data_IF_367027620843
#
_entry.id   IF_367027620843
#
_cell.length_a   1.000
_cell.length_b   1.000
_cell.length_c   1.000
_cell.angle_alpha   90.00
_cell.angle_beta   90.00
_cell.angle_gamma   90.00
#
_symmetry.space_group_name_H-M   'P 1'
#
loop_
_entity.id
_entity.type
_entity.pdbx_description
1 polymer ?
#
# COMPACT_ATOMS: atom_id res chain seq x y z
N UNK A 1 12.07 -2.30 27.71
CA UNK A 1 13.78 -1.87 27.60
C UNK A 1 13.68 -1.45 28.62
N UNK A 2 13.25 -0.07 29.47
CA UNK A 2 13.78 0.54 30.40
C UNK A 2 13.15 0.74 31.81
N UNK A 3 13.23 0.23 32.61
CA UNK A 3 12.87 -0.32 34.11
C UNK A 3 12.36 0.72 34.40
N UNK A 4 12.99 1.79 34.92
CA UNK A 4 13.01 3.09 35.47
C UNK A 4 11.73 4.38 34.67
N UNK A 5 11.29 3.59 32.90
CA UNK A 5 10.65 4.81 32.73
C UNK A 5 9.29 4.45 32.54
N UNK A 6 8.52 5.51 32.85
CA UNK A 6 7.31 5.85 33.49
C UNK A 6 6.38 6.54 32.47
N UNK A 7 5.41 6.75 32.09
CA UNK A 7 4.18 7.19 31.05
C UNK A 7 4.64 8.76 31.05
N UNK A 8 4.77 8.96 32.82
CA UNK A 8 5.10 10.68 32.84
C UNK A 8 6.46 11.08 32.19
N UNK A 9 7.54 9.84 32.47
CA UNK A 9 9.00 10.30 31.45
C UNK A 9 8.57 10.49 30.04
N UNK A 10 7.74 9.62 29.42
CA UNK A 10 7.54 9.46 28.07
C UNK A 10 6.92 11.10 28.10
N UNK A 11 5.70 11.39 28.82
CA UNK A 11 5.07 12.63 28.89
C UNK A 11 6.30 14.02 28.66
N UNK A 12 7.11 13.72 29.36
CA UNK A 12 8.63 14.94 29.58
C UNK A 12 9.13 15.14 28.18
N UNK A 13 9.51 13.94 28.10
CA UNK A 13 10.17 13.66 27.11
C UNK A 13 9.76 14.46 25.80
N UNK A 14 8.01 13.82 25.46
CA UNK A 14 7.78 13.94 24.00
C UNK A 14 7.60 16.06 24.07
N UNK A 15 7.22 16.78 25.71
CA UNK A 15 7.08 17.91 25.67
C UNK A 15 8.55 18.78 25.28
N UNK A 16 9.97 17.89 25.81
CA UNK A 16 11.37 18.55 25.75
C UNK A 16 11.61 18.44 24.14
N UNK A 17 10.99 17.57 23.30
CA UNK A 17 11.14 17.60 22.25
C UNK A 17 10.56 18.33 21.17
N UNK A 18 9.08 18.41 21.25
CA UNK A 18 8.45 18.50 20.58
C UNK A 18 7.22 20.33 20.82
N UNK A 19 7.20 20.55 22.01
CA UNK A 19 6.55 21.55 22.99
C UNK A 19 7.29 22.68 21.85
N UNK A 20 7.02 23.88 21.42
CA UNK A 20 7.71 25.23 20.75
C UNK A 20 8.22 24.78 19.35
N UNK A 21 8.58 23.85 19.31
CA UNK A 21 9.19 23.31 17.81
C UNK A 21 8.23 23.04 16.67
N UNK A 22 6.97 22.58 17.10
CA UNK A 22 5.72 21.42 16.29
C UNK A 22 5.01 22.50 16.70
N UNK A 23 4.66 23.20 15.59
CA UNK A 23 2.95 23.69 15.89
C UNK A 23 1.82 23.13 16.47
N UNK A 24 1.90 21.16 15.47
CA UNK A 24 0.42 20.82 15.95
C UNK A 24 0.64 19.88 17.20
N UNK A 25 1.50 20.37 18.25
CA UNK A 25 1.66 19.56 19.58
C UNK A 25 1.30 21.35 20.81
N UNK A 26 0.29 20.90 21.84
CA UNK A 26 0.24 21.78 22.41
C UNK A 26 -0.19 21.36 23.86
N UNK A 27 0.12 22.22 24.53
CA UNK A 27 -0.55 22.42 26.02
C UNK A 27 -2.08 21.98 26.32
N UNK A 28 -2.41 21.07 27.22
CA UNK A 28 -3.95 20.88 26.86
C UNK A 28 -4.34 21.68 27.85
N UNK A 29 -5.62 22.25 27.39
CA UNK A 29 -6.70 23.07 28.01
C UNK A 29 -7.61 22.85 29.38
N UNK A 30 -7.09 23.06 30.22
CA UNK A 30 -8.20 22.57 31.63
C UNK A 30 -9.24 22.94 31.15
N UNK A 31 -10.39 22.20 31.32
CA UNK A 31 -11.49 22.14 31.43
C UNK A 31 -12.01 21.58 32.81
N UNK A 32 -13.43 22.33 33.50
CA UNK A 32 -13.75 21.86 34.58
C UNK A 32 -14.95 20.35 33.88
N UNK A 33 -14.31 19.60 34.34
CA UNK A 33 -15.26 18.30 34.49
C UNK A 33 -15.04 17.00 33.49
N UNK A 34 -13.27 17.55 32.93
CA UNK A 34 -13.41 16.35 31.91
C UNK A 34 -11.94 15.77 32.62
N UNK A 35 -11.83 14.34 32.10
CA UNK A 35 -10.47 13.80 32.54
C UNK A 35 -9.51 14.43 32.11
N UNK A 36 -8.11 14.10 33.25
CA UNK A 36 -6.93 14.90 33.30
C UNK A 36 -6.36 14.98 31.91
N UNK A 37 -6.11 15.43 31.21
CA UNK A 37 -5.15 15.13 29.45
C UNK A 37 -3.64 16.02 29.63
N UNK A 38 -2.87 15.04 29.02
CA UNK A 38 -1.71 15.34 29.66
C UNK A 38 -0.68 15.85 28.19
N UNK A 39 -1.61 16.06 27.22
CA UNK A 39 -0.78 16.71 25.56
C UNK A 39 -2.25 16.76 25.12
N UNK A 40 -2.04 17.59 24.28
CA UNK A 40 -2.83 17.76 22.80
C UNK A 40 -2.11 17.80 21.03
N UNK A 41 -3.07 17.36 20.77
CA UNK A 41 -2.73 17.16 18.77
C UNK A 41 -3.97 17.57 18.66
N UNK A 42 -3.21 18.79 17.45
CA UNK A 42 -4.12 19.77 16.48
C UNK A 42 -4.13 18.93 15.17
N UNK A 43 -5.14 18.23 14.96
CA UNK A 43 -5.63 17.32 13.84
C UNK A 43 -6.41 18.18 12.86
N UNK A 44 -6.58 18.06 11.53
CA UNK A 44 -7.14 18.38 10.53
C UNK A 44 -8.85 19.16 10.89
N UNK A 45 -9.47 18.10 11.74
CA UNK A 45 -11.14 17.89 12.10
C UNK A 45 -11.14 18.67 13.61
N UNK A 46 -9.80 18.82 14.48
CA UNK A 46 -10.01 19.28 15.75
C UNK A 46 -8.42 19.20 16.87
N UNK A 47 -8.62 19.99 17.72
CA UNK A 47 -7.18 19.77 18.73
C UNK A 47 -8.18 18.57 19.68
N UNK A 48 -7.50 17.56 19.70
CA UNK A 48 -7.38 15.93 20.36
C UNK A 48 -6.52 16.02 21.67
N UNK A 49 -7.31 15.34 22.83
CA UNK A 49 -6.59 16.08 24.24
C UNK A 49 -6.30 14.31 24.58
N UNK A 50 -5.03 14.11 24.76
CA UNK A 50 -4.83 12.58 25.24
C UNK A 50 -4.45 12.50 26.88
N UNK A 51 -4.62 11.07 27.17
CA UNK A 51 -4.04 10.90 28.22
C UNK A 51 -3.21 9.69 28.70
N UNK A 52 -2.24 9.78 28.43
CA UNK A 52 -1.33 8.48 28.66
C UNK A 52 -1.09 7.83 29.24
N UNK A 53 -2.01 7.13 30.55
CA UNK A 53 -2.24 6.60 31.70
C UNK A 53 -2.13 4.94 30.83
N UNK A 54 -1.08 4.20 31.03
CA UNK A 54 -1.16 2.60 30.49
C UNK A 54 -0.43 2.58 28.99
N UNK A 55 -0.11 3.57 28.78
CA UNK A 55 0.53 3.59 27.30
C UNK A 55 1.66 2.65 27.31
N UNK A 56 2.69 2.69 28.23
CA UNK A 56 4.05 1.67 28.37
C UNK A 56 3.09 0.32 28.31
N UNK A 57 2.52 -0.19 29.11
CA UNK A 57 1.49 -1.43 29.86
C UNK A 57 0.26 -1.63 27.93
N UNK A 58 0.05 -0.78 27.84
CA UNK A 58 -0.86 -1.10 26.40
C UNK A 58 0.27 -1.47 25.13
N UNK A 59 1.59 -0.93 24.82
CA UNK A 59 2.28 -0.83 23.99
C UNK A 59 3.41 -2.24 24.21
N UNK A 60 3.07 -2.76 25.14
CA UNK A 60 3.87 -3.95 25.49
C UNK A 60 3.06 -5.13 25.22
N UNK A 61 1.62 -5.23 25.06
CA UNK A 61 0.47 -5.89 25.67
C UNK A 61 1.12 -7.04 26.40
N UNK A 62 0.71 -7.22 27.57
CA UNK A 62 1.70 -8.14 28.29
C UNK A 62 0.82 -9.36 28.22
N UNK A 63 0.96 -10.59 27.66
CA UNK A 63 0.29 -11.49 27.63
C UNK A 63 0.74 -12.58 28.66
N UNK A 64 -0.06 -13.08 29.81
CA UNK A 64 1.07 -13.93 30.42
C UNK A 64 1.23 -15.26 29.56
N UNK A 65 2.38 -15.58 29.20
CA UNK A 65 3.33 -16.63 28.92
C UNK A 65 2.61 -18.31 29.27
N UNK A 66 2.17 -18.29 30.32
CA UNK A 66 1.73 -19.70 31.35
C UNK A 66 0.26 -19.67 30.56
N UNK A 67 -0.39 -19.17 30.39
CA UNK A 67 -1.62 -18.96 29.91
C UNK A 67 -1.87 -19.56 28.07
N UNK A 68 -0.90 -18.51 27.77
CA UNK A 68 -0.53 -18.93 26.36
C UNK A 68 -0.24 -20.38 25.90
N UNK A 69 0.65 -20.84 26.92
CA UNK A 69 1.11 -22.17 26.91
C UNK A 69 0.27 -23.31 26.96
N UNK A 70 -0.55 -22.78 27.79
CA UNK A 70 -1.41 -23.88 28.14
C UNK A 70 -2.91 -23.85 26.96
N UNK A 71 -3.53 -22.90 26.48
CA UNK A 71 -4.45 -22.25 25.69
C UNK A 71 -3.78 -23.19 23.87
N UNK A 72 -2.24 -22.83 23.69
CA UNK A 72 -1.68 -23.88 22.33
C UNK A 72 -1.51 -25.20 22.90
N UNK A 73 -1.34 -26.06 24.10
CA UNK A 73 -2.10 -27.28 24.63
C UNK A 73 -3.14 -28.06 24.07
N UNK A 74 -4.31 -27.21 24.02
CA UNK A 74 -5.34 -27.38 24.61
C UNK A 74 -5.70 -28.40 23.87
N UNK A 75 -6.78 -29.72 24.59
CA UNK A 75 -7.33 -30.53 23.70
C UNK A 75 -8.36 -30.20 22.53
N UNK A 76 -9.15 -28.55 22.49
CA UNK A 76 -10.25 -28.14 21.63
C UNK A 76 -9.12 -27.35 20.32
N UNK A 77 -9.44 -28.32 18.95
CA UNK A 77 -8.65 -27.81 17.79
C UNK A 77 -8.78 -26.48 17.47
N UNK A 78 -10.32 -25.46 17.91
CA UNK A 78 -9.56 -24.05 17.61
C UNK A 78 -9.02 -22.98 18.54
N UNK A 79 -8.83 -23.90 20.03
CA UNK A 79 -8.00 -22.91 21.04
C UNK A 79 -7.01 -23.17 20.84
N UNK A 80 -6.47 -24.40 20.62
CA UNK A 80 -4.96 -24.79 20.40
C UNK A 80 -4.26 -23.60 19.03
N UNK A 81 -5.56 -23.67 17.75
CA UNK A 81 -5.01 -23.05 16.23
C UNK A 81 -5.06 -21.30 16.73
N UNK A 82 -5.61 -21.14 17.69
CA UNK A 82 -5.76 -19.65 17.91
C UNK A 82 -4.47 -19.18 19.00
N UNK A 83 -3.51 -20.18 19.17
CA UNK A 83 -2.72 -19.30 20.15
C UNK A 83 -1.48 -20.77 19.75
N UNK A 84 -0.94 -20.73 18.02
CA UNK A 84 -0.14 -21.53 17.84
C UNK A 84 1.16 -20.97 18.68
N UNK A 85 1.90 -22.57 18.49
CA UNK A 85 3.32 -22.37 19.20
C UNK A 85 4.46 -21.20 18.50
N UNK A 86 5.29 -20.55 19.01
CA UNK A 86 6.32 -20.00 18.52
C UNK A 86 6.93 -20.61 17.56
N UNK A 87 7.26 -19.62 16.02
CA UNK A 87 8.08 -20.66 15.67
C UNK A 87 9.49 -20.89 15.79
N UNK A 88 9.79 -21.91 15.54
CA UNK A 88 10.78 -22.59 16.24
C UNK A 88 12.11 -22.34 16.08
N UNK A 89 12.75 -21.41 17.35
CA UNK A 89 14.13 -20.46 17.32
C UNK A 89 14.83 -21.51 16.66
N UNK A 90 15.89 -21.38 14.99
CA UNK A 90 16.40 -21.53 14.96
C UNK A 90 17.77 -21.83 15.50
N UNK A 91 18.08 -23.33 16.41
CA UNK A 91 19.18 -23.35 17.13
C UNK A 91 20.34 -23.51 16.56
N UNK A 92 20.28 -23.35 15.53
CA UNK A 92 21.71 -23.40 14.76
C UNK A 92 23.03 -22.11 14.50
N UNK A 93 22.74 -21.22 14.81
CA UNK A 93 24.03 -20.33 15.43
C UNK A 93 24.33 -20.26 16.56
N UNK A 94 25.52 -20.48 16.78
CA UNK A 94 26.37 -20.21 17.94
C UNK A 94 26.65 -18.77 18.14
N UNK A 95 26.26 -18.05 19.51
CA UNK A 95 26.09 -17.08 20.15
C UNK A 95 25.09 -15.62 19.32
N UNK A 96 24.41 -16.29 20.77
CA UNK A 96 23.13 -14.65 20.83
C UNK A 96 22.06 -15.77 21.24
N UNK A 97 21.77 -15.93 22.54
CA UNK A 97 19.61 -15.97 22.52
C UNK A 97 19.44 -15.01 21.58
N UNK A 98 18.40 -15.49 20.89
CA UNK A 98 17.17 -14.62 20.36
C UNK A 98 16.47 -14.74 21.40
N UNK A 99 16.47 -13.43 22.23
CA UNK A 99 15.50 -13.41 23.23
C UNK A 99 14.28 -13.36 22.92
N UNK A 100 13.35 -14.42 22.60
CA UNK A 100 11.69 -14.07 21.88
C UNK A 100 11.43 -12.78 21.67
N UNK A 101 10.85 -12.15 21.22
CA UNK A 101 9.27 -11.44 21.14
C UNK A 101 9.49 -10.12 22.33
N UNK A 102 10.61 -9.77 22.83
CA UNK A 102 10.50 -8.81 23.85
C UNK A 102 10.90 -7.49 23.54
N UNK A 103 11.43 -7.01 22.18
CA UNK A 103 11.62 -6.40 21.84
C UNK A 103 10.83 -4.84 20.78
N UNK A 104 9.98 -6.03 19.57
CA UNK A 104 8.60 -5.65 19.20
C UNK A 104 7.33 -4.92 20.02
N UNK A 105 7.23 -3.92 19.82
CA UNK A 105 6.34 -3.80 20.34
C UNK A 105 4.84 -3.29 19.31
N UNK A 106 3.86 -3.13 20.07
CA UNK A 106 2.56 -3.50 19.31
C UNK A 106 2.94 -2.32 17.88
N UNK A 107 3.30 -1.03 18.73
CA UNK A 107 3.38 0.46 17.79
C UNK A 107 4.60 -0.12 16.99
N UNK A 108 5.29 -0.74 16.90
CA UNK A 108 6.42 -1.28 15.64
C UNK A 108 5.60 -2.14 15.14
N UNK A 109 5.04 -2.74 15.09
CA UNK A 109 4.61 -3.96 14.46
C UNK A 109 3.09 -3.03 13.52
N UNK A 110 2.66 -1.86 14.30
CA UNK A 110 1.58 -1.19 12.86
C UNK A 110 1.94 -0.35 12.39
N UNK A 111 3.40 0.36 12.98
CA UNK A 111 4.14 1.20 11.99
C UNK A 111 4.36 0.69 10.76
N UNK A 112 4.80 -0.91 10.96
CA UNK A 112 5.60 -1.73 9.68
C UNK A 112 4.10 -1.98 8.61
N UNK A 113 3.44 -1.88 9.21
CA UNK A 113 1.94 -2.95 8.31
C UNK A 113 1.40 -1.40 7.84
N UNK A 114 1.50 0.21 8.49
CA UNK A 114 0.93 0.83 8.15
C UNK A 114 1.93 1.47 6.90
N UNK A 115 2.90 1.58 6.64
CA UNK A 115 4.34 1.38 5.76
C UNK A 115 3.40 0.76 4.16
N UNK A 116 3.78 -0.43 4.81
CA UNK A 116 3.01 -2.00 3.96
C UNK A 116 1.58 -1.05 2.78
N UNK A 117 0.99 -0.59 3.77
CA UNK A 117 -0.23 -0.12 3.33
C UNK A 117 -0.33 1.10 2.62
N UNK A 118 0.16 2.20 2.97
CA UNK A 118 0.44 3.46 2.30
C UNK A 118 1.03 2.81 1.04
N UNK A 119 2.19 2.18 0.84
CA UNK A 119 3.16 2.18 -0.29
C UNK A 119 2.10 1.52 -1.14
N UNK A 120 0.86 0.34 -0.87
CA UNK A 120 0.23 0.29 -1.99
C UNK A 120 -0.93 0.87 -2.09
N UNK A 121 -1.54 1.64 -1.55
CA UNK A 121 -2.52 2.99 -1.69
C UNK A 121 -2.04 4.23 -2.55
N UNK A 122 -0.61 4.26 -2.60
CA UNK A 122 0.26 5.08 -3.04
C UNK A 122 0.63 4.78 -4.57
N UNK A 123 0.55 3.09 -5.23
CA UNK A 123 0.27 2.38 -6.37
C UNK A 123 -0.83 2.66 -7.37
N UNK A 124 -2.13 2.60 -6.66
CA UNK A 124 -3.00 2.59 -6.71
C UNK A 124 -3.72 3.45 -7.33
N UNK A 125 -4.97 3.93 -8.25
CA UNK A 125 -5.63 4.88 -8.31
C UNK A 125 -6.92 5.21 -7.43
N UNK A 126 -6.85 6.27 -6.69
CA UNK A 126 -7.58 6.27 -5.55
C UNK A 126 -9.18 7.05 -5.54
N UNK A 127 -10.38 6.32 -5.44
CA UNK A 127 -11.02 6.98 -5.43
C UNK A 127 -12.10 7.52 -4.43
N UNK A 128 -12.50 8.69 -4.22
CA UNK A 128 -12.71 9.26 -2.39
C UNK A 128 -14.48 9.32 -1.99
N UNK A 129 -14.75 8.73 -1.41
CA UNK A 129 -16.17 8.93 -0.31
C UNK A 129 -15.73 9.97 0.61
N UNK A 130 -16.40 11.16 0.81
CA UNK A 130 -16.35 11.90 2.25
C UNK A 130 -17.44 11.28 2.96
N UNK A 131 -17.48 11.14 4.31
CA UNK A 131 -19.10 11.34 4.68
C UNK A 131 -18.81 11.85 5.57
N UNK A 132 -20.02 12.90 6.45
CA UNK A 132 -20.45 13.36 6.94
C UNK A 132 -21.09 13.26 8.07
N UNK A 133 -21.08 13.99 9.21
CA UNK A 133 -22.22 13.70 10.46
C UNK A 133 -22.89 14.62 10.75
N UNK A 134 -24.38 13.91 10.35
CA UNK A 134 -25.39 15.32 10.09
C UNK A 134 -25.69 15.93 11.73
N UNK A 135 -25.58 15.17 12.95
CA UNK A 135 -25.46 15.33 14.15
C UNK A 135 -25.36 14.37 15.39
N UNK A 136 -25.26 14.65 16.31
CA UNK A 136 -24.13 13.87 17.40
C UNK A 136 -25.12 13.26 18.48
N UNK A 137 -26.49 14.00 18.09
CA UNK A 137 -27.67 13.45 18.55
C UNK A 137 -28.10 11.54 18.25
N UNK A 138 -27.21 11.68 17.24
CA UNK A 138 -27.65 10.31 16.74
C UNK A 138 -28.97 9.96 15.82
N UNK A 139 -29.76 11.22 16.01
CA UNK A 139 -30.83 11.18 15.29
C UNK A 139 -31.16 11.28 13.90
N UNK A 140 -31.80 10.35 13.39
CA UNK A 140 -31.81 10.11 11.70
C UNK A 140 -33.13 11.24 11.26
N UNK A 141 -32.29 11.99 10.03
CA UNK A 141 -33.23 13.26 9.64
C UNK A 141 -33.17 14.70 10.12
N UNK A 142 -32.24 14.71 11.25
CA UNK A 142 -31.89 15.71 12.12
C UNK A 142 -30.71 16.00 11.41
N UNK A 143 -30.12 17.69 11.35
CA UNK A 143 -29.15 18.01 10.55
C UNK A 143 -28.52 19.37 11.26
N UNK A 144 -27.26 19.44 11.71
CA UNK A 144 -27.01 20.15 12.32
C UNK A 144 -26.17 20.99 11.55
N UNK A 145 -26.72 22.36 11.07
CA UNK A 145 -25.66 23.13 9.75
C UNK A 145 -24.80 23.89 10.47
N UNK A 146 -24.30 24.11 11.52
CA UNK A 146 -23.25 24.61 12.16
C UNK A 146 -21.89 23.36 12.35
N UNK A 147 -22.37 22.27 12.67
CA UNK A 147 -21.25 20.95 12.74
C UNK A 147 -21.07 20.43 11.22
N UNK A 148 -21.80 20.36 10.68
CA UNK A 148 -21.42 20.33 8.53
C UNK A 148 -20.77 21.37 8.25
N UNK A 149 -20.71 22.31 8.32
CA UNK A 149 -20.06 23.51 7.95
C UNK A 149 -18.50 23.34 8.77
N UNK A 150 -18.66 23.24 9.76
CA UNK A 150 -17.04 23.10 9.91
C UNK A 150 -16.83 21.78 9.72
N UNK A 151 -17.30 20.24 9.28
CA UNK A 151 -16.89 19.34 8.49
C UNK A 151 -16.33 19.10 7.14
N UNK A 152 -17.33 20.20 6.77
CA UNK A 152 -16.63 20.80 5.13
C UNK A 152 -15.36 21.60 4.86
N UNK A 153 -15.48 22.86 5.76
CA UNK A 153 -13.91 23.44 5.81
C UNK A 153 -12.91 22.42 5.80
N UNK A 154 -13.10 21.85 7.50
CA UNK A 154 -11.55 20.75 7.83
C UNK A 154 -11.19 19.94 7.20
N UNK A 155 -12.43 18.84 6.20
CA UNK A 155 -12.36 18.18 5.31
C UNK A 155 -12.20 18.49 4.29
N UNK A 156 -11.52 20.25 4.07
CA UNK A 156 -11.03 20.89 2.62
C UNK A 156 -12.04 20.45 1.33
N UNK A 157 -13.52 20.01 1.73
CA UNK A 157 -14.58 19.99 0.52
C UNK A 157 -14.81 21.13 -0.51
N UNK A 158 -14.40 22.21 0.02
CA UNK A 158 -14.47 23.09 -0.83
C UNK A 158 -13.82 23.44 -1.44
N UNK A 159 -12.28 23.44 -1.02
CA UNK A 159 -11.03 23.68 -1.51
C UNK A 159 -10.98 22.13 -3.04
N UNK A 160 -11.35 20.82 -2.78
CA UNK A 160 -11.52 20.00 -3.73
C UNK A 160 -12.54 19.93 -4.43
N UNK A 161 -13.91 20.76 -4.04
CA UNK A 161 -14.55 21.35 -5.41
C UNK A 161 -13.97 22.30 -6.51
N UNK A 162 -13.63 23.33 -5.98
CA UNK A 162 -12.94 24.41 -6.43
C UNK A 162 -11.71 23.81 -7.41
N UNK A 163 -11.34 23.09 -6.90
CA UNK A 163 -9.73 21.89 -7.52
C UNK A 163 -11.03 21.09 -9.20
N UNK A 164 -11.65 20.75 -8.41
CA UNK A 164 -12.46 19.67 -9.44
C UNK A 164 -13.30 20.22 -10.11
N UNK A 165 -13.81 21.74 -10.49
CA UNK A 165 -14.32 22.46 -11.27
C UNK A 165 -13.38 23.10 -12.64
N UNK A 166 -12.03 23.41 -11.55
CA UNK A 166 -11.14 24.02 -12.85
C UNK A 166 -10.25 23.04 -13.09
N UNK A 167 -10.17 22.11 -12.98
CA UNK A 167 -9.58 20.67 -13.64
C UNK A 167 -10.31 19.63 -14.24
N UNK A 168 -9.40 18.59 -14.56
CA UNK A 168 -9.89 17.59 -15.54
C UNK A 168 -9.02 16.53 -14.57
N UNK A 169 -10.46 15.91 -14.18
CA UNK A 169 -10.60 14.74 -13.72
C UNK A 169 -10.21 13.15 -14.95
N UNK A 170 -11.09 12.87 -15.57
CA UNK A 170 -10.73 11.78 -16.58
C UNK A 170 -9.39 12.51 -17.36
N UNK A 171 -8.78 11.36 -18.10
CA UNK A 171 -7.58 11.39 -18.31
C UNK A 171 -7.44 10.53 -19.31
N UNK A 172 -7.27 10.69 -20.77
CA UNK A 172 -7.92 9.27 -21.77
C UNK A 172 -6.42 9.73 -22.59
N UNK A 173 -5.68 8.40 -22.81
CA UNK A 173 -4.50 8.17 -23.58
C UNK A 173 -5.48 8.41 -25.17
N UNK A 174 -4.33 9.15 -25.90
CA UNK A 174 -5.20 9.71 -27.21
C UNK A 174 -5.28 7.90 -28.12
N UNK A 175 -4.63 6.85 -28.05
CA UNK A 175 -4.92 6.14 -28.63
C UNK A 175 -6.44 5.22 -28.18
N UNK A 176 -6.60 5.69 -27.13
CA UNK A 176 -7.39 4.83 -26.44
C UNK A 176 -8.72 5.40 -27.24
N UNK A 177 -8.66 6.77 -26.79
CA UNK A 177 -9.75 7.53 -27.14
C UNK A 177 -10.40 7.61 -28.82
N UNK A 178 -9.11 7.28 -29.52
CA UNK A 178 -9.18 7.36 -30.82
C UNK A 178 -10.34 5.97 -31.14
N UNK A 179 -9.51 5.10 -30.50
CA UNK A 179 -10.24 3.40 -30.96
C UNK A 179 -11.79 3.42 -30.38
N UNK A 180 -11.55 4.20 -29.47
CA UNK A 180 -13.11 4.30 -28.63
C UNK A 180 -13.97 5.18 -29.24
N UNK A 181 -13.93 6.21 -29.64
CA UNK A 181 -15.32 7.31 -30.39
C UNK A 181 -14.56 7.14 -31.49
N UNK A 182 -13.95 6.44 -32.34
CA UNK A 182 -14.15 6.40 -33.93
C UNK A 182 -15.08 6.07 -34.67
N UNK A 183 -16.28 5.42 -33.62
CA UNK A 183 -17.30 4.87 -34.10
C UNK A 183 -18.58 5.87 -34.69
N UNK A 184 -18.00 7.78 -33.27
CA UNK A 184 -18.87 8.60 -33.41
C UNK A 184 -19.16 9.04 -34.97
N UNK A 185 -17.97 9.32 -35.85
CA UNK A 185 -17.91 9.96 -36.59
C UNK A 185 -16.83 9.24 -37.22
N UNK A 186 -17.01 8.10 -38.04
CA UNK A 186 -16.15 7.38 -38.74
C UNK A 186 -15.25 8.62 -40.14
N UNK A 187 -15.93 9.32 -40.87
CA UNK A 187 -15.93 9.77 -42.05
C UNK A 187 -14.47 11.26 -41.99
N UNK A 188 -14.64 11.45 -40.44
CA UNK A 188 -13.54 12.34 -39.90
C UNK A 188 -12.21 11.92 -39.93
N UNK A 189 -11.90 10.52 -40.29
CA UNK A 189 -10.35 9.83 -39.89
C UNK A 189 -10.45 9.04 -41.44
N UNK A 190 -9.67 9.92 -42.38
CA UNK A 190 -9.75 8.69 -43.92
C UNK A 190 -8.98 7.51 -43.11
N UNK A 191 -9.54 6.84 -44.20
CA UNK A 191 -9.15 5.02 -43.83
C UNK A 191 -7.89 4.78 -44.68
N UNK A 192 -7.07 4.06 -44.39
CA UNK A 192 -5.66 3.63 -44.71
C UNK A 192 -4.75 4.62 -44.60
N UNK A 193 -4.67 6.05 -44.19
CA UNK A 193 -3.68 6.80 -43.79
C UNK A 193 -2.97 6.90 -42.42
N UNK A 194 -2.51 7.09 -42.24
CA UNK A 194 -1.72 7.06 -40.78
C UNK A 194 -1.55 8.44 -40.39
N UNK A 195 -2.12 8.71 -39.22
CA UNK A 195 -3.12 9.82 -38.47
C UNK A 195 -2.61 10.02 -37.15
N UNK A 196 -1.52 10.63 -36.87
CA UNK A 196 -1.04 11.09 -35.80
C UNK A 196 -2.24 11.09 -34.88
N UNK A 197 -2.40 10.03 -33.45
CA UNK A 197 -3.67 10.08 -32.60
C UNK A 197 -4.27 11.36 -31.63
N UNK A 198 -3.26 12.58 -31.78
CA UNK A 198 -3.40 13.58 -31.53
C UNK A 198 -4.50 14.18 -32.25
N UNK A 199 -4.15 14.17 -33.57
CA UNK A 199 -4.64 15.22 -34.81
C UNK A 199 -5.80 14.46 -34.87
N UNK A 200 -5.90 13.20 -35.02
CA UNK A 200 -7.12 12.44 -35.25
C UNK A 200 -8.38 12.27 -33.95
N UNK A 201 -7.66 12.99 -32.49
CA UNK A 201 -9.02 13.13 -31.35
C UNK A 201 -9.46 14.02 -32.09
N UNK A 202 -8.48 15.47 -32.27
CA UNK A 202 -8.65 16.66 -32.10
C UNK A 202 -10.03 17.08 -33.21
N UNK A 203 -9.60 16.34 -33.90
CA UNK A 203 -10.74 16.56 -35.53
C UNK A 203 -11.65 15.22 -35.01
N UNK A 204 -11.77 14.49 -34.52
CA UNK A 204 -13.33 13.95 -33.94
C UNK A 204 -13.60 14.42 -33.10
N UNK A 205 -13.25 15.46 -31.99
CA UNK A 205 -13.99 16.08 -30.76
C UNK A 205 -14.21 17.25 -31.81
N UNK A 206 -13.97 17.85 -32.62
CA UNK A 206 -14.09 19.21 -32.89
C UNK A 206 -15.53 18.62 -34.30
N UNK A 207 -15.23 17.41 -34.49
CA UNK A 207 -16.67 17.11 -35.72
C UNK A 207 -17.96 16.92 -34.47
N UNK A 208 -18.24 16.85 -33.12
CA UNK A 208 -19.11 16.77 -32.68
C UNK A 208 -19.32 17.34 -31.85
N UNK A 209 -20.99 17.76 -31.60
CA UNK A 209 -21.07 18.80 -31.05
C UNK A 209 -21.02 18.45 -29.53
N UNK A 210 -19.65 19.17 -28.93
CA UNK A 210 -19.28 19.64 -27.34
C UNK A 210 -18.73 20.57 -27.30
N UNK A 211 -19.12 21.35 -26.16
CA UNK A 211 -18.45 22.04 -25.33
C UNK A 211 -17.12 22.23 -25.14
N UNK A 212 -16.11 22.58 -26.09
CA UNK A 212 -14.10 23.08 -26.23
C UNK A 212 -14.11 23.70 -24.98
N UNK A 213 -15.03 24.29 -23.63
CA UNK A 213 -14.62 24.23 -22.50
C UNK A 213 -14.49 23.28 -21.74
N UNK A 214 -14.83 22.09 -21.95
CA UNK A 214 -15.23 20.74 -20.74
C UNK A 214 -13.75 19.69 -21.26
N UNK A 215 -12.81 20.17 -22.44
CA UNK A 215 -11.80 19.15 -22.14
C UNK A 215 -10.81 20.18 -22.63
N UNK A 216 -9.33 19.38 -22.64
CA UNK A 216 -8.25 19.91 -23.11
C UNK A 216 -7.50 18.59 -23.84
N UNK A 217 -6.46 19.53 -24.55
CA UNK A 217 -5.41 18.18 -25.27
C UNK A 217 -4.08 18.77 -24.40
N UNK A 218 -3.90 17.49 -23.80
CA UNK A 218 -2.23 17.73 -23.39
C UNK A 218 -1.36 16.92 -24.41
N UNK A 219 -0.01 16.92 -24.11
CA UNK A 219 1.18 16.37 -24.65
C UNK A 219 0.67 14.54 -25.40
N UNK A 220 0.39 13.63 -24.30
CA UNK A 220 0.31 12.15 -24.58
C UNK A 220 -1.77 11.85 -24.23
N UNK A 221 -2.28 12.85 -23.49
CA UNK A 221 -3.75 12.36 -22.79
C UNK A 221 -4.75 13.73 -23.30
N UNK A 222 -5.62 13.34 -24.03
CA UNK A 222 -6.75 14.08 -23.62
C UNK A 222 -7.32 14.34 -21.98
N UNK A 223 -7.80 15.47 -22.23
CA UNK A 223 -8.47 15.57 -20.47
C UNK A 223 -9.62 16.24 -20.80
N UNK A 224 -10.75 16.01 -19.87
CA UNK A 224 -12.24 15.89 -19.66
C UNK A 224 -12.22 16.29 -18.21
N UNK A 225 -13.59 17.26 -18.28
CA UNK A 225 -14.68 17.85 -17.03
C UNK A 225 -15.40 16.25 -17.03
N UNK A 226 -15.79 16.38 -15.35
CA UNK A 226 -16.41 15.84 -15.61
C UNK A 226 -17.18 15.99 -15.72
N UNK A 227 -18.92 15.16 -16.17
CA UNK A 227 -20.13 15.12 -16.93
C UNK A 227 -19.82 14.46 -18.57
N UNK A 228 -19.07 15.45 -18.92
CA UNK A 228 -18.75 15.61 -20.54
C UNK A 228 -18.22 13.95 -20.97
N UNK A 229 -18.01 13.23 -20.69
CA UNK A 229 -16.89 11.76 -20.95
C UNK A 229 -18.59 11.28 -20.83
N UNK A 230 -19.31 11.04 -19.94
CA UNK A 230 -20.75 10.48 -19.92
C UNK A 230 -21.28 10.98 -21.16
N UNK A 231 -21.80 11.51 -21.64
CA UNK A 231 -22.33 12.49 -23.17
C UNK A 231 -21.82 11.75 -23.83
N UNK A 232 -20.75 11.63 -23.78
CA UNK A 232 -19.67 10.79 -25.34
C UNK A 232 -19.86 9.18 -25.26
N UNK A 233 -19.97 8.77 -24.01
CA UNK A 233 -20.35 7.51 -23.73
C UNK A 233 -21.67 7.14 -24.43
N UNK A 234 -22.75 8.01 -24.04
CA UNK A 234 -24.15 7.83 -24.17
C UNK A 234 -24.12 8.12 -25.92
N UNK A 235 -23.94 9.08 -26.63
CA UNK A 235 -23.58 8.88 -27.83
C UNK A 235 -23.16 8.17 -28.79
N UNK A 236 -21.96 7.03 -28.02
CA UNK A 236 -21.15 5.97 -28.86
C UNK A 236 -22.38 4.98 -28.41
N UNK A 237 -23.02 4.44 -27.34
CA UNK A 237 -23.96 3.50 -27.31
C UNK A 237 -25.40 3.83 -28.03
N UNK A 238 -26.01 5.08 -28.53
CA UNK A 238 -26.73 4.96 -29.62
C UNK A 238 -26.38 4.49 -30.51
N UNK A 239 -25.53 5.08 -31.00
CA UNK A 239 -24.77 4.57 -32.70
C UNK A 239 -24.58 3.16 -32.44
N UNK A 240 -23.81 2.53 -31.37
CA UNK A 240 -23.59 1.35 -31.37
C UNK A 240 -24.72 0.45 -31.32
N UNK A 241 -25.88 0.58 -30.75
CA UNK A 241 -27.47 -0.01 -30.59
C UNK A 241 -27.84 -0.14 -31.75
N UNK A 242 -27.97 1.38 -32.98
CA UNK A 242 -28.11 0.90 -34.23
C UNK A 242 -27.24 0.12 -35.43
N UNK A 243 -25.91 0.18 -35.22
CA UNK A 243 -25.00 -1.01 -35.90
C UNK A 243 -25.00 -2.07 -35.14
N UNK A 244 -25.19 -2.54 -34.22
CA UNK A 244 -25.52 -4.00 -33.75
C UNK A 244 -27.09 -4.06 -34.38
N UNK A 245 -27.91 -3.52 -34.23
CA UNK A 245 -29.26 -3.70 -34.80
C UNK A 245 -29.69 -3.89 -36.13
N UNK A 246 -28.09 -3.96 -36.61
CA UNK A 246 -28.35 -3.75 -38.26
C UNK A 246 -27.67 -5.60 -38.73
N UNK A 247 -26.65 -5.85 -38.32
CA UNK A 247 -25.61 -6.70 -38.01
C UNK A 247 -27.13 -7.87 -37.36
N UNK A 248 -27.45 -7.89 -36.46
CA UNK A 248 -28.59 -8.58 -36.19
C UNK A 248 -29.54 -9.03 -36.53
N UNK A 249 -29.90 -7.87 -37.47
CA UNK A 249 -30.92 -8.16 -38.57
C UNK A 249 -30.40 -8.54 -40.01
N UNK A 250 -29.30 -8.82 -40.53
CA UNK A 250 -28.57 -9.56 -41.16
C UNK A 250 -28.26 -10.99 -40.74
N UNK A 251 -27.57 -11.16 -39.65
CA UNK A 251 -27.50 -12.82 -39.52
C UNK A 251 -28.85 -13.23 -38.98
N UNK A 252 -29.87 -12.78 -38.59
CA UNK A 252 -31.27 -13.17 -38.56
C UNK A 252 -31.51 -13.65 -39.93
N UNK A 253 -31.61 -12.91 -40.93
CA UNK A 253 -32.13 -12.78 -42.11
C UNK A 253 -30.96 -13.93 -43.21
N UNK A 254 -29.76 -13.87 -42.89
CA UNK A 254 -29.21 -15.34 -43.18
C UNK A 254 -29.72 -16.57 -42.41
N UNK A 255 -29.66 -16.45 -41.27
CA UNK A 255 -30.18 -17.74 -40.51
C UNK A 255 -31.60 -18.17 -41.12
N UNK A 256 -32.82 -17.10 -41.30
CA UNK A 256 -33.57 -17.79 -41.50
C UNK A 256 -33.87 -18.24 -43.24
N UNK A 257 -32.55 -17.68 -44.40
CA UNK A 257 -33.05 -17.99 -45.20
C UNK A 257 -32.80 -19.54 -45.90
N UNK A 258 -31.42 -19.61 -44.40
CA UNK A 258 -30.63 -21.05 -44.99
C UNK A 258 -31.83 -21.88 -44.30
N UNK A 259 -32.70 -21.65 -43.42
CA UNK A 259 -34.09 -22.46 -42.81
C UNK A 259 -35.33 -22.22 -43.69
N UNK A 260 -35.27 -21.39 -44.34
CA UNK A 260 -35.89 -21.52 -45.46
C UNK A 260 -35.69 -22.82 -46.81
N UNK A 261 -34.39 -22.56 -47.33
CA UNK A 261 -33.78 -23.48 -48.24
C UNK A 261 -34.16 -25.27 -47.55
N UNK A 262 -33.74 -25.45 -46.83
CA UNK A 262 -34.07 -26.79 -45.91
C UNK A 262 -35.29 -27.06 -46.05
N UNK A 263 -35.90 -25.83 -45.52
CA UNK A 263 -37.85 -26.32 -45.77
C UNK A 263 -38.21 -26.35 -47.31
N UNK A 264 -37.83 -26.15 -48.30
CA UNK A 264 -38.04 -25.72 -50.00
C UNK A 264 -37.30 -27.14 -50.06
N UNK A 265 -36.20 -27.47 -49.64
CA UNK A 265 -35.65 -29.36 -49.99
C UNK A 265 -36.78 -30.01 -49.33
N UNK A 266 -36.86 -29.74 -48.31
CA UNK A 266 -37.73 -30.89 -47.27
C UNK A 266 -39.26 -30.78 -48.50
N UNK A 267 -39.40 -29.93 -48.65
CA UNK A 267 -40.86 -29.82 -49.53
C UNK A 267 -40.62 -30.80 -50.93
N UNK A 268 -39.39 -30.55 -51.59
CA UNK A 268 -39.28 -31.06 -52.63
C UNK A 268 -39.62 -32.48 -52.36
N UNK A 269 -38.58 -32.58 -51.76
CA UNK A 269 -38.15 -34.36 -51.39
C UNK A 269 -39.24 -35.06 -50.74
N UNK A 270 -40.10 -34.34 -50.41
CA UNK A 270 -41.86 -35.02 -50.15
C UNK A 270 -42.26 -35.54 -51.65
N UNK A 271 -42.23 -34.80 -52.50
CA UNK A 271 -42.77 -34.84 -54.01
C UNK A 271 -41.84 -35.62 -54.33
N UNK A 272 -40.67 -36.04 -54.61
CA UNK A 272 -39.66 -36.81 -54.85
C UNK A 272 -39.85 -38.63 -54.52
N UNK A 273 -40.08 -38.10 -52.39
CA UNK A 273 -40.61 -39.77 -52.13
C UNK A 273 -41.89 -40.18 -52.73
N UNK A 274 -42.83 -39.49 -52.11
CA UNK A 274 -44.72 -40.06 -52.75
C UNK A 274 -44.53 -40.53 -54.16
N UNK A 275 -43.49 -40.21 -55.11
CA UNK A 275 -43.74 -40.78 -56.35
C UNK A 275 -42.55 -41.63 -56.85
N UNK A 276 -41.25 -41.44 -56.14
CA UNK A 276 -40.79 -42.74 -56.16
C UNK A 276 -41.05 -43.89 -55.49
N UNK A 277 -42.08 -44.09 -54.37
CA UNK A 277 -42.57 -45.03 -53.81
C UNK A 277 -43.93 -45.83 -54.95
N UNK A 278 -44.53 -44.99 -55.47
CA UNK A 278 -45.60 -44.89 -56.00
C UNK A 278 -44.69 -45.71 -57.59
N UNK A 279 -43.83 -45.26 -57.98
CA UNK A 279 -42.72 -46.11 -58.92
C UNK A 279 -42.18 -47.15 -58.88
N UNK A 280 -41.72 -47.49 -57.70
CA UNK A 280 -41.40 -48.42 -57.61
C UNK A 280 -42.12 -49.51 -57.07
N UNK A 281 -43.24 -49.37 -56.06
CA UNK A 281 -44.66 -50.30 -56.28
C UNK A 281 -44.89 -50.54 -57.62
N UNK A 282 -44.91 -50.08 -58.37
CA UNK A 282 -45.26 -50.36 -59.94
C UNK A 282 -44.07 -51.09 -60.16
N UNK A 283 -42.84 -51.21 -60.30
CA UNK A 283 -41.26 -51.76 -60.87
C UNK A 283 -40.50 -53.13 -59.96
N UNK A 284 -41.39 -52.98 -58.63
CA UNK A 284 -40.86 -53.86 -57.68
C UNK A 284 -40.60 -55.43 -57.97
N UNK A 285 -42.14 -55.60 -58.71
CA UNK A 285 -42.29 -57.06 -59.63
C UNK A 285 -41.61 -57.31 -60.82
N UNK A 286 -41.30 -56.10 -61.75
CA UNK A 286 -40.60 -56.18 -62.51
C UNK A 286 -39.18 -57.53 -62.79
N UNK A 287 -39.19 -58.49 -63.68
CA UNK A 287 -38.39 -59.44 -63.77
C UNK A 287 -36.93 -58.70 -63.78
N UNK A 288 -36.56 -57.66 -64.67
CA UNK A 288 -35.27 -57.01 -64.90
C UNK A 288 -35.06 -56.79 -63.46
N UNK A 289 -35.96 -55.90 -62.81
CA UNK A 289 -35.50 -55.17 -61.25
C UNK A 289 -35.30 -56.09 -60.54
N UNK A 290 -35.84 -57.62 -60.67
CA UNK A 290 -35.21 -58.31 -59.34
C UNK A 290 -33.90 -58.96 -59.73
N UNK A 291 -33.75 -58.95 -60.71
CA UNK A 291 -31.93 -59.77 -61.30
C UNK A 291 -31.08 -58.53 -60.52
N UNK A 292 -31.66 -57.14 -60.91
CA UNK A 292 -30.46 -56.58 -60.45
C UNK A 292 -30.36 -56.28 -58.74
N UNK A 293 -31.54 -56.06 -58.00
CA UNK A 293 -31.99 -56.60 -56.53
C UNK A 293 -30.75 -57.82 -55.74
N UNK A 294 -30.57 -58.91 -56.46
CA UNK A 294 -29.68 -60.36 -56.53
C UNK A 294 -28.23 -59.44 -56.92
N UNK A 295 -27.77 -58.86 -57.99
CA UNK A 295 -26.30 -58.88 -58.29
C UNK A 295 -25.61 -57.65 -57.35
N UNK A 296 -26.83 -56.51 -57.24
CA UNK A 296 -26.15 -54.97 -56.56
C UNK A 296 -25.21 -55.51 -55.13
N UNK A 297 -26.04 -56.50 -54.47
CA UNK A 297 -24.94 -56.78 -53.08
C UNK A 297 -23.62 -57.52 -53.25
N UNK A 298 -23.79 -57.82 -54.68
CA UNK A 298 -21.88 -58.33 -54.50
C UNK A 298 -21.39 -57.45 -55.54
N UNK A 299 -21.70 -56.33 -55.34
CA UNK A 299 -20.54 -55.40 -55.93
C UNK A 299 -20.34 -54.12 -54.70
N UNK A 300 -20.16 -54.86 -53.67
CA UNK A 300 -19.78 -54.49 -52.01
C UNK A 300 -18.53 -53.56 -52.06
N UNK A 301 -17.26 -53.88 -53.25
CA UNK A 301 -16.32 -53.68 -53.10
C UNK A 301 -15.85 -52.13 -53.54
N UNK A 302 -16.97 -51.25 -53.78
CA UNK A 302 -16.55 -49.94 -54.52
C UNK A 302 -16.77 -48.88 -53.34
N UNK A 303 -18.14 -49.22 -52.02
CA UNK A 303 -18.74 -48.41 -51.33
C UNK A 303 -17.23 -49.13 -49.73
N UNK A 304 -16.98 -49.77 -49.98
CA UNK A 304 -15.48 -50.06 -48.76
C UNK A 304 -14.12 -48.88 -49.06
N UNK A 305 -14.31 -48.71 -50.68
CA UNK A 305 -12.83 -48.07 -50.94
C UNK A 305 -13.29 -46.49 -50.74
N UNK A 306 -14.52 -45.85 -51.10
CA UNK A 306 -14.58 -44.85 -50.47
C UNK A 306 -14.45 -44.24 -49.09
N UNK A 307 -15.22 -45.41 -47.69
CA UNK A 307 -14.88 -45.26 -46.61
C UNK A 307 -13.56 -44.81 -46.46
N UNK A 308 -12.78 -46.43 -47.00
CA UNK A 308 -11.23 -46.19 -46.18
C UNK A 308 -10.86 -45.26 -47.27
N UNK A 309 -10.74 -44.20 -48.02
CA UNK A 309 -10.35 -42.68 -48.49
C UNK A 309 -11.28 -41.88 -47.42
N UNK A 310 -12.40 -41.47 -46.71
CA UNK A 310 -12.48 -40.81 -45.86
C UNK A 310 -11.71 -40.77 -44.65
N UNK A 311 -11.37 -42.23 -44.29
CA UNK A 311 -10.56 -42.42 -42.79
C UNK A 311 -9.59 -41.86 -43.20
N UNK A 312 -8.54 -41.98 -44.14
CA UNK A 312 -7.19 -41.87 -44.22
C UNK A 312 -6.98 -40.42 -44.25
N UNK A 313 -8.22 -39.86 -44.81
CA UNK A 313 -8.14 -38.26 -44.90
C UNK A 313 -8.74 -37.66 -42.90
N UNK A 314 -9.16 -38.41 -42.42
CA UNK A 314 -9.44 -37.91 -41.27
C UNK A 314 -8.40 -38.11 -40.40
N UNK A 315 -7.53 -39.33 -40.22
CA UNK A 315 -6.64 -39.84 -39.69
C UNK A 315 -5.07 -38.80 -40.08
N UNK A 316 -5.08 -38.45 -41.31
CA UNK A 316 -3.77 -37.67 -41.56
C UNK A 316 -3.99 -36.00 -41.06
N UNK A 317 -5.49 -35.75 -40.81
CA UNK A 317 -6.22 -34.58 -40.27
C UNK A 317 -5.78 -34.54 -38.90
N UNK A 318 -6.20 -35.71 -38.02
CA UNK A 318 -5.81 -35.22 -36.77
C UNK A 318 -4.90 -35.95 -36.25
N UNK A 319 -3.50 -36.30 -37.01
CA UNK A 319 -2.49 -36.43 -36.63
C UNK A 319 -1.58 -35.38 -36.91
N UNK A 320 -2.06 -34.65 -37.75
CA UNK A 320 -1.27 -32.77 -38.02
C UNK A 320 -1.77 -32.08 -37.02
N UNK A 321 -2.94 -32.12 -36.24
CA UNK A 321 -3.82 -31.17 -35.17
C UNK A 321 -2.77 -31.48 -33.85
N UNK A 322 -2.75 -32.97 -33.78
CA UNK A 322 -2.07 -33.44 -32.55
C UNK A 322 -0.83 -32.97 -32.58
N UNK A 323 0.06 -33.00 -33.55
CA UNK A 323 1.56 -32.46 -33.85
C UNK A 323 1.21 -31.28 -33.22
N UNK A 324 0.65 -30.40 -33.48
CA UNK A 324 0.42 -28.88 -33.78
C UNK A 324 0.31 -28.61 -32.30
N UNK A 325 -0.63 -29.24 -31.53
CA UNK A 325 -1.18 -29.15 -30.23
C UNK A 325 -0.29 -29.50 -28.84
N UNK A 326 1.26 -30.58 -29.09
CA UNK A 326 1.64 -31.08 -28.59
C UNK A 326 2.78 -29.72 -29.06
N UNK A 327 3.23 -29.25 -30.21
CA UNK A 327 3.96 -28.49 -30.00
C UNK A 327 4.00 -27.20 -29.11
N UNK A 328 2.35 -27.16 -29.28
CA UNK A 328 1.87 -25.31 -28.29
C UNK A 328 2.55 -25.58 -26.97
N UNK A 329 1.64 -26.78 -26.81
CA UNK A 329 1.72 -27.43 -25.30
C UNK A 329 3.18 -27.37 -24.41
N UNK A 330 4.44 -27.74 -25.68
CA UNK A 330 5.17 -28.14 -24.92
C UNK A 330 6.12 -26.69 -24.63
N UNK A 331 5.63 -25.51 -25.61
CA UNK A 331 5.83 -24.35 -25.84
C UNK A 331 5.47 -23.31 -24.37
N UNK A 332 4.01 -23.53 -24.29
CA UNK A 332 3.69 -22.96 -22.72
C UNK A 332 3.77 -24.11 -21.48
N UNK A 333 4.37 -25.37 -21.25
CA UNK A 333 5.30 -25.54 -20.58
C UNK A 333 6.94 -24.83 -20.29
N UNK A 334 7.62 -24.85 -21.03
CA UNK A 334 8.67 -24.18 -20.89
C UNK A 334 8.61 -22.53 -20.55
N UNK A 335 7.28 -22.16 -21.17
CA UNK A 335 7.39 -20.36 -20.48
C UNK A 335 6.66 -20.70 -18.60
N UNK A 336 6.25 -21.49 -18.95
CA UNK A 336 5.26 -22.10 -17.24
C UNK A 336 6.93 -22.13 -16.49
N UNK A 337 7.86 -22.65 -16.85
CA UNK A 337 8.98 -23.26 -15.69
C UNK A 337 9.83 -21.87 -15.87
N UNK A 338 9.86 -21.28 -16.70
CA UNK A 338 10.71 -19.89 -17.23
C UNK A 338 10.30 -18.66 -16.02
N UNK A 339 8.61 -18.82 -15.65
CA UNK A 339 8.28 -17.94 -15.14
C UNK A 339 7.76 -18.69 -13.47
N UNK A 340 7.82 -19.73 -13.42
CA UNK A 340 8.21 -20.51 -12.04
C UNK A 340 9.31 -20.58 -11.55
N UNK A 341 10.69 -20.45 -12.14
CA UNK A 341 11.94 -19.99 -11.65
C UNK A 341 12.20 -18.28 -10.95
N UNK A 342 11.60 -17.38 -12.35
CA UNK A 342 11.89 -16.18 -12.07
C UNK A 342 10.79 -15.45 -10.59
N UNK A 343 9.71 -16.45 -10.37
CA UNK A 343 9.13 -16.66 -9.15
C UNK A 343 10.05 -16.91 -8.01
N UNK A 344 10.77 -17.75 -8.05
CA UNK A 344 11.39 -18.61 -7.22
C UNK A 344 12.53 -17.97 -6.91
N UNK A 345 13.47 -16.80 -7.96
CA UNK A 345 14.91 -16.64 -7.92
C UNK A 345 14.07 -15.07 -7.48
N UNK A 346 13.05 -14.29 -7.34
CA UNK A 346 12.13 -13.36 -6.90
C UNK A 346 12.02 -13.76 -5.12
N UNK A 347 11.98 -14.96 -5.01
CA UNK A 347 11.14 -15.20 -3.47
C UNK A 347 12.64 -15.23 -2.48
N UNK A 348 14.01 -16.22 -3.41
CA UNK A 348 14.70 -16.02 -2.66
C UNK A 348 15.53 -14.65 -2.65
N UNK A 349 15.69 -13.74 -3.64
CA UNK A 349 15.96 -12.41 -3.02
C UNK A 349 14.99 -11.65 -1.86
N UNK A 350 13.91 -11.93 -1.84
CA UNK A 350 13.41 -11.32 -1.04
C UNK A 350 13.97 -11.95 0.73
N UNK A 351 13.71 -12.92 0.77
CA UNK A 351 14.71 -14.11 1.96
C UNK A 351 16.20 -12.92 2.44
N UNK A 352 16.86 -13.17 1.28
CA UNK A 352 18.05 -12.68 1.42
C UNK A 352 18.11 -11.70 1.85
N UNK A 353 17.43 -10.33 1.20
CA UNK A 353 17.18 -9.50 2.10
C UNK A 353 16.56 -9.08 2.97
N UNK A 354 15.22 -9.99 3.70
CA UNK A 354 14.89 -10.25 4.69
C UNK A 354 15.83 -10.53 6.14
N UNK A 355 17.03 -11.75 5.53
CA UNK A 355 18.15 -11.67 6.10
C UNK A 355 18.84 -10.48 6.62
N UNK A 356 19.47 -9.92 5.61
CA UNK A 356 20.31 -8.12 5.46
C UNK A 356 19.54 -7.59 6.55
N UNK A 357 17.85 -6.97 6.20
CA UNK A 357 17.47 -6.32 6.61
C UNK A 357 17.44 -7.01 8.82
N UNK A 358 17.16 -8.03 8.98
CA UNK A 358 17.26 -8.49 10.30
C UNK A 358 18.60 -8.56 11.13
N UNK A 359 19.76 -8.46 10.31
CA UNK A 359 21.20 -8.13 10.59
C UNK A 359 21.35 -6.83 10.62
N UNK A 360 20.56 -5.91 10.14
CA UNK A 360 20.84 -4.32 10.40
C UNK A 360 19.85 -3.78 11.51
N UNK A 361 19.02 -4.59 11.48
CA UNK A 361 17.98 -4.50 13.21
C UNK A 361 18.39 -4.52 14.51
N UNK A 362 19.17 -6.05 13.81
CA UNK A 362 20.33 -6.32 15.62
C UNK A 362 21.91 -5.12 15.58
N UNK A 363 22.33 -4.90 14.40
CA UNK A 363 23.12 -3.81 14.57
C UNK A 363 22.50 -2.61 15.40
N UNK A 364 21.64 -2.56 14.81
CA UNK A 364 20.68 -0.72 15.18
C UNK A 364 20.38 -1.19 16.80
N UNK A 365 20.07 -2.26 17.44
CA UNK A 365 19.35 -2.30 18.61
C UNK A 365 20.70 -2.48 19.63
N UNK A 366 21.91 -3.15 18.71
CA UNK A 366 22.86 -3.09 19.86
C UNK A 366 23.78 -2.02 19.86
N UNK A 367 23.89 -1.36 18.45
CA UNK A 367 24.00 0.51 19.12
C UNK A 367 23.27 1.07 20.30
N UNK A 368 21.73 1.22 19.99
CA UNK A 368 20.77 1.41 21.08
C UNK A 368 21.05 1.21 22.41
N UNK A 369 21.79 0.07 22.73
CA UNK A 369 22.03 -0.52 23.68
C UNK A 369 23.34 0.29 24.37
N UNK A 370 24.39 0.36 23.09
CA UNK A 370 25.45 0.83 23.71
C UNK A 370 24.80 2.42 24.19
N UNK A 371 24.30 3.33 23.46
CA UNK A 371 24.01 4.58 22.99
C UNK A 371 23.79 4.84 25.01
N UNK A 372 22.82 4.13 25.25
CA UNK A 372 22.31 4.32 26.42
C UNK A 372 23.40 3.88 27.67
N UNK A 373 23.78 2.90 27.30
CA UNK A 373 25.45 2.67 28.72
C UNK A 373 25.93 3.94 28.47
N UNK A 374 26.48 4.49 27.26
CA UNK A 374 27.40 6.01 27.02
C UNK A 374 26.81 7.14 27.65
N UNK A 375 25.09 7.25 27.54
CA UNK A 375 24.35 8.86 28.09
C UNK A 375 24.33 7.78 29.85
N UNK A 376 23.95 7.07 30.20
CA UNK A 376 24.31 7.23 31.57
C UNK A 376 25.92 7.04 32.44
N UNK A 377 27.23 6.67 31.39
CA UNK A 377 28.26 7.32 31.73
C UNK A 377 28.31 8.81 31.96
N UNK A 378 28.02 9.23 30.78
CA UNK A 378 27.97 10.57 30.24
C UNK A 378 27.55 11.34 31.57
N UNK A 379 26.83 10.87 32.25
CA UNK A 379 25.43 11.85 33.28
C UNK A 379 26.23 11.35 34.30
N UNK A 380 26.68 10.42 34.78
CA UNK A 380 27.35 10.05 36.04
C UNK A 380 28.65 10.95 35.92
N UNK A 381 29.86 10.89 35.51
CA UNK A 381 30.93 11.91 34.83
C UNK A 381 30.83 13.23 34.80
N UNK A 382 29.63 13.61 34.50
CA UNK A 382 29.33 14.94 34.47
C UNK A 382 28.76 15.58 35.88
N UNK A 383 27.79 14.70 36.48
CA UNK A 383 27.17 14.67 38.10
C UNK A 383 29.18 14.75 39.12
N UNK A 384 29.69 14.18 38.63
CA UNK A 384 31.25 13.98 39.31
C UNK A 384 32.04 15.31 39.14
N UNK A 385 31.93 15.72 37.85
CA UNK A 385 33.07 16.84 37.28
C UNK A 385 32.29 17.81 37.99
N UNK A 386 30.85 18.00 38.04
CA UNK A 386 30.46 19.36 38.71
C UNK A 386 30.29 19.20 40.22
N UNK A 387 30.36 18.41 40.85
CA UNK A 387 31.11 17.87 42.60
C UNK A 387 32.34 18.11 42.98
N UNK A 388 33.24 17.67 41.89
CA UNK A 388 34.78 18.24 42.09
C UNK A 388 34.84 19.85 41.74
N UNK A 389 34.49 20.08 40.90
CA UNK A 389 34.42 21.57 40.52
C UNK A 389 34.24 22.29 41.95
N UNK A 390 33.18 22.15 42.65
CA UNK A 390 32.37 23.10 43.77
C UNK A 390 33.75 22.53 44.85
N UNK A 391 34.07 21.11 45.03
CA UNK A 391 35.16 21.25 46.11
C UNK A 391 36.41 21.82 45.93
N UNK A 392 36.49 22.23 44.53
CA UNK A 392 37.96 22.89 44.14
C UNK A 392 37.40 24.68 44.01
N UNK A 393 36.41 25.05 43.90
CA UNK A 393 36.21 26.07 44.42
C UNK A 393 36.42 26.50 46.24
N UNK A 394 35.60 25.50 46.48
CA UNK A 394 35.67 25.84 48.19
C UNK A 394 36.65 25.71 48.58
N UNK A 395 37.96 25.07 48.07
CA UNK A 395 39.72 24.64 48.51
C UNK A 395 39.98 25.76 47.94
N UNK A 396 40.45 26.41 46.88
CA UNK A 396 40.51 27.76 46.38
C UNK A 396 39.98 29.02 47.69
N UNK A 397 39.11 28.69 47.68
CA UNK A 397 38.37 30.06 48.19
C UNK A 397 39.02 29.54 50.11
N UNK A 398 38.86 28.63 50.62
CA UNK A 398 40.03 28.41 51.66
C UNK A 398 41.02 28.74 51.88
N UNK A 399 42.25 28.20 50.53
CA UNK A 399 43.48 28.87 50.30
C UNK A 399 43.45 30.38 50.58
N UNK A 400 42.56 30.87 49.88
CA UNK A 400 42.85 32.31 49.80
C UNK A 400 42.65 33.35 51.10
N UNK A 401 41.88 32.16 52.11
CA UNK A 401 41.52 32.72 53.13
C UNK A 401 42.86 32.77 54.01
N UNK A 402 43.43 31.36 53.71
CA UNK A 402 44.98 31.12 54.85
C UNK A 402 46.02 31.62 54.08
N UNK A 403 46.02 31.98 52.76
CA UNK A 403 47.08 33.12 52.44
C UNK A 403 47.25 34.05 52.84
N UNK A 404 46.00 34.86 53.20
CA UNK A 404 45.55 36.03 53.29
C UNK A 404 45.90 36.49 55.20
N UNK A 405 45.15 35.48 55.73
CA UNK A 405 45.83 35.05 57.65
C UNK A 405 47.68 35.08 57.61
N UNK A 406 47.91 34.04 56.39
CA UNK A 406 49.35 33.93 56.54
C UNK A 406 50.45 35.08 56.26
N UNK A 407 50.26 36.18 55.53
CA UNK A 407 49.96 36.98 55.37
C UNK A 407 50.10 38.56 56.17
N UNK A 408 48.67 38.46 57.05
CA UNK A 408 48.71 39.35 58.33
C UNK A 408 49.47 38.94 59.37
N UNK A 409 49.88 37.51 59.81
CA UNK A 409 50.81 36.92 60.67
C UNK A 409 52.33 37.44 60.09
N UNK A 410 52.49 37.74 59.10
CA UNK A 410 53.67 37.83 58.41
C UNK A 410 54.10 39.11 58.93
N UNK A 411 53.19 40.09 58.61
CA UNK A 411 53.25 41.39 58.70
C UNK A 411 53.08 41.28 60.08
N UNK A 412 52.82 41.17 61.18
CA UNK A 412 52.80 41.04 62.45
C UNK A 412 53.70 40.96 63.67
N UNK A 413 54.35 39.58 62.96
CA UNK A 413 55.89 39.17 63.32
C UNK A 413 56.82 40.51 62.73
N UNK A 414 56.71 40.84 61.13
CA UNK A 414 57.86 42.05 61.08
C UNK A 414 57.98 43.75 61.62
N UNK A 415 56.01 43.78 62.22
CA UNK A 415 56.11 45.11 62.94
C UNK A 415 56.73 44.25 64.29
N UNK A 416 56.70 43.14 64.98
CA UNK A 416 56.88 42.96 66.09
C UNK A 416 58.62 43.15 66.48
N UNK A 417 59.12 42.62 65.36
CA UNK A 417 60.40 42.17 65.35
C UNK A 417 61.00 43.81 65.35
N UNK A 418 60.72 44.98 63.96
CA UNK A 418 60.67 46.21 64.48
C UNK A 418 60.40 47.26 65.98
N UNK A 419 59.34 46.49 66.29
CA UNK A 419 59.11 46.94 67.75
C UNK A 419 60.09 47.03 68.63
N UNK A 420 60.65 45.44 68.75
CA UNK A 420 61.90 45.04 69.15
C UNK A 420 63.15 45.59 69.19
N UNK A 421 63.46 45.92 68.37
CA UNK A 421 64.93 46.61 67.98
C UNK A 421 64.78 48.18 68.00
N UNK A 422 63.63 48.72 67.95
CA UNK A 422 63.02 50.12 68.75
C UNK A 422 63.27 50.33 70.05
N UNK A 423 62.97 49.42 70.52
CA UNK A 423 62.84 48.77 72.79
C UNK A 423 64.43 48.84 72.76
N UNK A 424 65.15 47.92 72.06
CA UNK A 424 66.29 47.50 72.43
C UNK A 424 67.41 48.96 72.23
N UNK A 425 67.31 49.31 70.89
CA UNK A 425 68.31 50.70 70.70
C UNK A 425 67.90 51.95 72.35
N UNK A 426 65.84 52.23 72.51
CA UNK A 426 65.95 52.53 73.13
C UNK A 426 66.59 52.40 74.83
N UNK A 427 66.68 50.67 75.03
CA UNK A 427 67.06 50.52 76.27
C UNK A 427 68.95 50.94 76.36
N UNK A 428 69.70 50.53 74.85
CA UNK A 428 70.69 50.69 74.96
C UNK A 428 71.04 53.01 75.08
N UNK A 429 70.05 53.31 74.37
CA UNK A 429 70.16 54.89 74.84
C UNK A 429 69.78 55.10 76.30
N UNK A 430 68.84 54.52 76.76
CA UNK A 430 69.04 54.78 78.39
C UNK A 430 70.47 54.41 78.99
N UNK A 431 70.59 53.05 78.79
CA UNK A 431 72.02 52.59 79.30
C UNK A 431 72.83 53.30 79.27
N UNK A 432 72.90 54.25 78.21
CA UNK A 432 73.91 54.96 78.06
C UNK A 432 74.15 56.45 78.64
N UNK A 433 72.65 57.04 79.39
CA UNK A 433 72.10 58.43 79.74
C UNK A 433 72.50 57.87 81.05
N UNK A 434 73.09 56.58 81.88
CA UNK A 434 73.13 56.27 83.28
C UNK A 434 74.87 56.14 83.09
N UNK A 435 75.66 56.21 82.47
CA UNK A 435 76.81 56.66 82.86
C UNK A 435 76.97 58.27 82.85
#
# INVERSE_FOLDING_TARGET
MFPKSSDTTFKDKLYAQHLGKTKAFEKPKPAKGKAEAHFSLVHYAGTVDYNITGWLEKNKDPLNDSVCQLYGKSGVKILAALYPPPPPEDKAKKGGKKKGGSMQTVSSQFRENLHKLMTNLRSTHPHFVRCLIPNESKTPGLMENFLVIHQLRCNGVLEGIRICRKGFPSRIIYADFKQRYKVLNASVIPEGQFMDNKKASEKLLGSIDVNHEDYKFGHTKVFFKAGLLGVLEEMRDEKLASLVGMVQALSRGFLMRREFSKMMERRESIYAIQYNIRSFMNVKTWPWMKLYFKIKPLLQSAETEKELANMKENYEKMKTDLAKALSTKKQMEEKLVALTQEKNDLALQVASEGESLNDAEERCEGLIKSKIQQEAKLKETTERLEDEEEINAELTAKKRKLEDECSELKKDIDDLELTLAKVEKEKHATENKVK
#
